data_IF_223763055775
#
_entry.id   IF_223763055775
#
_cell.length_a   1.000
_cell.length_b   1.000
_cell.length_c   1.000
_cell.angle_alpha   90.00
_cell.angle_beta   90.00
_cell.angle_gamma   90.00
#
_symmetry.space_group_name_H-M   'P 1'
#
loop_
_entity.id
_entity.type
_entity.pdbx_description
1 polymer ?
#
# COMPACT_ATOMS: atom_id res chain seq x y z
N UNK A 1 -17.78 35.31 -21.84
CA UNK A 1 -18.43 34.64 -20.45
C UNK A 1 -17.88 33.29 -21.38
N UNK A 2 -16.12 32.97 -20.54
CA UNK A 2 -15.58 31.40 -21.80
C UNK A 2 -16.10 30.29 -20.51
N UNK A 3 -16.80 29.13 -21.58
CA UNK A 3 -17.44 27.81 -21.06
C UNK A 3 -15.85 27.18 -21.02
N UNK A 4 -15.75 26.35 -19.57
CA UNK A 4 -14.32 25.30 -20.01
C UNK A 4 -15.00 23.80 -20.11
N UNK A 5 -14.93 23.72 -21.42
CA UNK A 5 -15.06 22.18 -21.40
C UNK A 5 -14.01 21.18 -20.54
N UNK A 6 -14.39 20.50 -19.57
CA UNK A 6 -14.35 19.15 -18.77
C UNK A 6 -13.57 18.01 -20.11
N UNK A 7 -12.50 17.85 -20.51
CA UNK A 7 -11.84 16.81 -21.22
C UNK A 7 -11.98 15.32 -20.15
N UNK A 8 -12.80 14.34 -20.14
CA UNK A 8 -12.41 13.58 -19.26
C UNK A 8 -11.43 12.30 -20.65
N UNK A 9 -10.14 12.26 -19.81
CA UNK A 9 -9.13 11.47 -20.69
C UNK A 9 -9.13 9.84 -20.33
N UNK A 10 -9.42 9.38 -21.30
CA UNK A 10 -9.83 7.37 -20.86
C UNK A 10 -8.53 6.58 -20.20
N UNK A 11 -9.01 6.42 -18.80
CA UNK A 11 -8.28 5.83 -18.26
C UNK A 11 -7.38 4.23 -18.78
N UNK A 12 -6.49 4.23 -19.30
CA UNK A 12 -5.95 2.99 -19.69
C UNK A 12 -5.81 2.04 -18.84
N UNK A 13 -6.28 0.86 -19.09
CA UNK A 13 -6.90 -0.53 -18.17
C UNK A 13 -5.11 -0.79 -17.62
N UNK A 14 -4.51 -0.39 -16.56
CA UNK A 14 -3.47 -0.82 -15.70
C UNK A 14 -3.46 -2.44 -15.61
N UNK A 15 -3.01 -3.37 -16.56
CA UNK A 15 -2.61 -4.91 -16.24
C UNK A 15 -2.01 -5.08 -15.29
N UNK A 16 -1.92 -5.32 -14.38
CA UNK A 16 -0.74 -5.20 -12.92
C UNK A 16 -0.34 -7.14 -13.36
N UNK A 17 1.09 -7.08 -13.88
CA UNK A 17 1.15 -9.18 -13.89
C UNK A 17 1.40 -8.91 -12.53
N UNK A 18 0.19 -10.21 -12.51
CA UNK A 18 -0.02 -10.75 -11.18
C UNK A 18 1.04 -12.10 -11.80
N UNK A 19 2.24 -12.35 -11.63
CA UNK A 19 3.17 -13.45 -11.78
C UNK A 19 2.77 -14.79 -10.88
N UNK A 20 1.62 -15.15 -10.86
CA UNK A 20 1.33 -16.72 -10.32
C UNK A 20 0.16 -16.59 -10.79
N UNK A 21 -0.33 -17.99 -11.77
CA UNK A 21 -2.02 -18.06 -12.23
C UNK A 21 -2.65 -18.68 -11.11
N UNK A 22 -4.09 -18.80 -11.57
CA UNK A 22 -5.02 -19.69 -11.54
C UNK A 22 -5.99 -19.49 -10.00
N UNK A 23 -6.60 -18.58 -10.53
CA UNK A 23 -8.19 -18.71 -10.38
C UNK A 23 -8.99 -19.57 -9.23
N UNK A 24 -9.81 -18.85 -7.95
CA UNK A 24 -10.50 -19.48 -7.79
C UNK A 24 -11.29 -18.36 -6.65
N UNK A 25 -11.37 -16.89 -7.06
CA UNK A 25 -11.62 -15.79 -6.15
C UNK A 25 -13.26 -15.53 -6.10
N UNK A 26 -13.87 -16.30 -4.81
CA UNK A 26 -15.20 -15.41 -4.24
C UNK A 26 -14.66 -14.24 -4.40
N UNK A 27 -15.59 -13.17 -3.89
CA UNK A 27 -15.38 -11.79 -4.34
C UNK A 27 -14.87 -11.28 -2.74
N UNK A 28 -13.93 -11.41 -2.71
CA UNK A 28 -12.74 -10.44 -1.66
C UNK A 28 -13.37 -9.11 -1.77
N UNK A 29 -13.83 -8.71 -0.37
CA UNK A 29 -14.05 -7.02 -0.34
C UNK A 29 -13.11 -6.44 -0.98
N UNK A 30 -13.03 -5.37 -1.66
CA UNK A 30 -12.04 -4.30 -1.72
C UNK A 30 -11.83 -3.87 -0.94
N UNK A 31 -10.41 -4.11 -0.68
CA UNK A 31 -10.12 -3.36 0.86
C UNK A 31 -9.06 -4.91 1.50
N UNK A 32 -9.67 -5.81 1.62
CA UNK A 32 -8.71 -7.06 2.14
C UNK A 32 -7.86 -7.54 1.22
N UNK A 33 -6.36 -7.04 1.17
CA UNK A 33 -5.28 -8.02 0.43
C UNK A 33 -4.64 -8.70 1.30
N UNK A 34 -4.03 -9.67 0.45
CA UNK A 34 -3.33 -11.05 1.08
C UNK A 34 -2.86 -10.83 2.03
N UNK A 35 -2.59 -11.19 3.39
CA UNK A 35 -1.77 -11.55 4.32
C UNK A 35 -0.17 -10.92 4.17
N UNK A 36 0.09 -9.99 4.14
CA UNK A 36 1.67 -9.44 3.72
C UNK A 36 2.70 -10.13 4.95
N UNK A 37 4.20 -10.76 4.14
CA UNK A 37 5.06 -11.05 4.63
C UNK A 37 5.00 -10.44 5.98
N UNK A 38 5.18 -10.94 7.32
CA UNK A 38 6.00 -10.03 8.70
C UNK A 38 7.24 -9.37 7.98
N UNK A 39 7.58 -7.98 8.61
CA UNK A 39 8.64 -7.23 8.25
C UNK A 39 8.81 -6.21 9.68
N UNK A 40 10.29 -5.84 9.51
CA UNK A 40 10.41 -5.29 10.69
C UNK A 40 11.25 -3.96 9.98
N UNK A 41 11.08 -2.59 10.60
CA UNK A 41 12.12 -1.57 10.03
C UNK A 41 12.63 -0.90 11.09
N UNK A 42 14.00 -0.96 11.27
CA UNK A 42 14.62 -0.18 12.20
C UNK A 42 14.19 1.44 12.04
N UNK A 43 13.96 2.27 13.49
CA UNK A 43 13.36 3.68 13.34
C UNK A 43 14.57 4.34 13.53
N UNK A 44 14.73 5.45 11.78
CA UNK A 44 15.64 5.98 11.69
C UNK A 44 15.24 7.64 12.38
N UNK A 45 14.40 7.52 12.83
CA UNK A 45 14.03 9.23 12.88
C UNK A 45 14.27 9.32 13.96
N UNK A 46 15.16 10.39 14.33
CA UNK A 46 16.00 10.74 15.33
C UNK A 46 15.05 11.74 16.60
N UNK A 47 13.66 12.07 16.22
CA UNK A 47 12.67 13.17 17.30
C UNK A 47 11.58 11.80 17.17
N UNK A 48 12.03 10.49 16.91
CA UNK A 48 11.07 9.63 17.64
C UNK A 48 11.56 9.44 18.92
N UNK A 49 10.49 8.93 19.76
CA UNK A 49 11.04 8.48 21.15
C UNK A 49 11.13 7.03 20.95
N UNK A 50 10.78 6.66 19.71
CA UNK A 50 11.56 5.00 19.30
C UNK A 50 13.08 4.61 18.76
N UNK A 51 13.65 6.13 18.27
CA UNK A 51 14.47 6.15 17.54
C UNK A 51 15.81 4.49 17.88
N UNK A 52 15.71 3.70 16.82
CA UNK A 52 17.09 2.91 17.21
C UNK A 52 16.37 1.68 17.51
N UNK A 53 15.02 1.70 17.47
CA UNK A 53 14.11 0.60 17.57
C UNK A 53 13.83 -0.33 16.59
N UNK A 54 13.46 -1.81 16.74
CA UNK A 54 12.78 -2.13 15.35
C UNK A 54 11.41 -2.03 15.89
N UNK A 55 10.32 -1.70 14.67
CA UNK A 55 9.17 -1.55 14.61
C UNK A 55 8.54 -2.63 13.56
N UNK A 56 7.33 -3.35 13.95
CA UNK A 56 6.71 -4.09 12.79
C UNK A 56 5.28 -3.67 13.06
N UNK A 57 4.70 -3.85 11.80
CA UNK A 57 2.69 -3.50 11.81
C UNK A 57 2.59 -4.27 13.06
N UNK A 58 2.60 -5.69 13.49
CA UNK A 58 2.51 -6.28 14.83
C UNK A 58 2.06 -5.53 16.19
N UNK A 59 3.47 -4.30 15.99
CA UNK A 59 3.39 -3.55 17.39
C UNK A 59 1.72 -2.60 17.56
N UNK A 60 1.72 -2.34 16.37
CA UNK A 60 0.12 -1.65 16.45
C UNK A 60 -1.20 -2.61 15.71
N UNK A 61 -1.23 -3.93 16.37
CA UNK A 61 -2.04 -4.49 16.49
C UNK A 61 -3.39 -3.58 16.67
N UNK A 62 -4.83 -4.45 16.51
CA UNK A 62 -5.60 -3.22 16.65
C UNK A 62 -5.96 -2.12 16.64
N UNK A 63 -4.83 -1.38 15.56
CA UNK A 63 -4.94 0.15 15.19
C UNK A 63 -4.89 0.15 14.23
N UNK A 64 -4.85 1.15 13.38
CA UNK A 64 -4.91 1.50 11.80
C UNK A 64 -3.34 2.18 11.49
N UNK A 65 -2.42 2.02 10.66
CA UNK A 65 -1.44 1.77 10.90
C UNK A 65 -1.42 2.02 9.41
N UNK A 66 -0.34 2.43 8.74
CA UNK A 66 -0.07 3.25 7.30
C UNK A 66 1.25 3.13 7.12
N UNK A 67 1.89 2.06 5.77
CA UNK A 67 3.21 1.81 5.24
C UNK A 67 3.57 1.96 3.93
N UNK A 68 4.81 2.98 3.70
CA UNK A 68 5.09 3.42 2.40
C UNK A 68 6.43 3.01 1.72
N UNK A 69 6.28 1.92 0.88
CA UNK A 69 8.17 1.49 0.55
C UNK A 69 7.99 2.21 -0.69
N UNK A 70 8.87 2.94 -0.63
CA UNK A 70 9.67 3.91 -1.89
C UNK A 70 10.61 2.72 -2.77
N UNK A 71 10.77 2.56 -4.13
CA UNK A 71 11.90 2.14 -4.87
C UNK A 71 12.77 3.53 -5.78
N UNK A 72 14.00 3.30 -5.39
CA UNK A 72 14.67 3.89 -6.68
C UNK A 72 15.47 3.19 -7.32
N UNK A 73 15.12 3.38 -8.71
CA UNK A 73 16.52 2.74 -9.24
C UNK A 73 17.59 3.23 -9.72
#
# INVERSE_FOLDING_TARGET
MMSRKLSIEQLESRITMDGTGSVTALPTPEGEGDPQPAFQLEDVNPDSPRFGESVSPRDYLSQVSAWYFGHST
#
